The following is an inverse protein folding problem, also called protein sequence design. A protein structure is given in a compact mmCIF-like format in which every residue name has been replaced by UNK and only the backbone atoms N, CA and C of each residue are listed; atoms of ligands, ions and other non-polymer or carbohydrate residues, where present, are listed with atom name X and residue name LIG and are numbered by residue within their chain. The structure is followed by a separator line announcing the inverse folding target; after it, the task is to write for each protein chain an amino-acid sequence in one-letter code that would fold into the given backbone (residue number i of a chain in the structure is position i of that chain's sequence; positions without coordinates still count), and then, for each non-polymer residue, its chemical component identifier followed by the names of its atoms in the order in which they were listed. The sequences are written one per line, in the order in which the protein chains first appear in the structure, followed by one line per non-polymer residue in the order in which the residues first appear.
data_IF_624746293817
#
_entry.id   IF_624746293817
#
_cell.length_a   1.000
_cell.length_b   1.000
_cell.length_c   1.000
_cell.angle_alpha   90.00
_cell.angle_beta   90.00
_cell.angle_gamma   90.00
#
_symmetry.space_group_name_H-M   'P 1'
#
loop_
_entity.id
_entity.type
_entity.pdbx_description
1 polymer ?
#
# COMPACT_ATOMS: atom_id res chain seq x y z
N UNK A 1 7.77 -13.54 -20.97
CA UNK A 1 8.68 -12.92 -18.62
C UNK A 1 9.78 -12.51 -19.35
N UNK A 2 10.10 -11.12 -18.98
CA UNK A 2 11.54 -10.62 -18.72
C UNK A 2 12.60 -11.03 -17.63
N UNK A 3 14.05 -11.60 -18.39
CA UNK A 3 14.99 -11.73 -17.81
C UNK A 3 15.72 -11.08 -16.54
N UNK A 4 15.31 -11.09 -15.79
CA UNK A 4 15.25 -10.10 -14.77
C UNK A 4 17.06 -10.36 -14.41
N UNK A 5 17.87 -11.51 -14.67
CA UNK A 5 18.97 -11.77 -14.45
C UNK A 5 20.37 -10.92 -15.12
N UNK A 6 19.43 -10.10 -16.06
CA UNK A 6 20.18 -9.49 -16.57
C UNK A 6 20.29 -7.95 -16.31
N UNK A 7 19.83 -8.01 -14.99
CA UNK A 7 20.13 -6.47 -14.22
C UNK A 7 20.84 -6.78 -12.73
N UNK A 8 21.38 -8.29 -12.97
CA UNK A 8 22.68 -8.76 -11.84
C UNK A 8 23.84 -8.76 -12.15
N UNK A 9 24.25 -7.89 -13.34
CA UNK A 9 25.48 -7.98 -13.79
C UNK A 9 26.90 -7.07 -12.74
N UNK A 10 27.89 -7.42 -13.20
CA UNK A 10 28.64 -6.15 -12.16
C UNK A 10 29.12 -5.82 -13.04
N UNK A 11 29.44 -3.90 -12.47
CA UNK A 11 29.90 -3.57 -12.76
C UNK A 11 30.79 -3.03 -13.30
N UNK A 12 31.15 -3.64 -14.38
CA UNK A 12 32.78 -3.44 -14.94
C UNK A 12 33.20 -2.17 -14.99
N UNK A 13 34.47 -1.97 -14.26
CA UNK A 13 35.49 -0.62 -14.03
C UNK A 13 35.62 -0.01 -15.87
N UNK A 14 35.62 -0.89 -17.04
CA UNK A 14 35.53 -0.88 -18.37
C UNK A 14 34.77 -0.76 -18.97
N UNK A 15 33.22 -0.97 -18.36
CA UNK A 15 32.08 -0.68 -19.28
C UNK A 15 32.05 0.47 -19.98
N UNK A 16 31.83 0.54 -21.28
CA UNK A 16 31.49 1.92 -21.68
C UNK A 16 30.50 2.36 -21.64
N UNK A 17 30.39 3.00 -20.61
CA UNK A 17 28.97 4.08 -19.51
C UNK A 17 28.45 5.05 -21.15
N UNK A 18 27.16 4.52 -21.12
CA UNK A 18 26.28 5.47 -21.86
C UNK A 18 25.80 6.94 -21.07
N UNK A 19 26.74 7.67 -21.81
CA UNK A 19 26.37 9.36 -21.30
C UNK A 19 24.98 9.45 -21.70
N UNK A 20 24.31 10.64 -20.73
CA UNK A 20 22.85 11.25 -21.05
C UNK A 20 22.75 11.52 -22.58
N UNK A 21 23.86 11.93 -23.14
CA UNK A 21 23.99 12.74 -24.64
C UNK A 21 23.76 11.22 -25.29
N UNK A 22 23.94 10.00 -25.53
CA UNK A 22 23.75 9.17 -25.99
C UNK A 22 22.98 8.99 -26.73
N UNK A 23 22.47 8.82 -28.33
CA UNK A 23 21.50 8.57 -28.81
C UNK A 23 20.35 7.32 -28.28
N UNK A 24 21.56 6.05 -28.02
CA UNK A 24 20.58 5.27 -27.32
C UNK A 24 20.01 5.44 -25.80
N UNK A 25 20.63 6.13 -25.41
CA UNK A 25 20.30 6.55 -24.28
C UNK A 25 19.01 7.29 -23.90
N UNK A 26 18.94 8.65 -24.92
CA UNK A 26 17.76 9.08 -25.29
C UNK A 26 16.92 8.44 -26.03
N UNK A 27 16.88 7.28 -26.57
CA UNK A 27 16.04 6.55 -27.55
C UNK A 27 15.40 6.04 -26.11
N UNK A 28 15.61 5.11 -24.93
CA UNK A 28 15.08 4.34 -23.72
C UNK A 28 14.24 5.48 -23.19
N UNK A 29 14.92 6.54 -22.85
CA UNK A 29 14.21 7.76 -22.20
C UNK A 29 13.17 8.62 -22.67
N UNK A 30 12.90 8.45 -23.95
CA UNK A 30 12.34 9.13 -24.59
C UNK A 30 10.81 7.96 -25.00
N UNK A 31 10.99 6.33 -24.95
CA UNK A 31 10.06 5.79 -24.90
C UNK A 31 9.38 5.87 -23.37
N UNK A 32 10.47 5.78 -22.54
CA UNK A 32 9.80 5.24 -21.61
C UNK A 32 8.87 6.88 -20.83
N UNK A 33 9.25 7.85 -21.43
CA UNK A 33 8.53 9.29 -21.35
C UNK A 33 7.14 9.30 -21.72
N UNK A 34 7.21 8.70 -23.17
CA UNK A 34 5.94 8.30 -23.62
C UNK A 34 5.06 7.46 -22.80
N UNK A 35 5.23 6.59 -21.97
CA UNK A 35 4.92 5.64 -21.50
C UNK A 35 4.91 3.91 -22.29
N UNK A 36 5.50 4.01 -23.25
CA UNK A 36 5.62 2.94 -24.20
C UNK A 36 7.02 2.30 -22.88
N UNK A 37 6.49 1.49 -21.81
CA UNK A 37 7.84 0.82 -20.72
C UNK A 37 8.08 -0.41 -21.74
N UNK A 38 7.19 -1.39 -22.78
CA UNK A 38 7.73 -2.47 -23.08
C UNK A 38 8.54 -1.83 -24.02
N UNK A 39 8.47 -1.13 -25.14
CA UNK A 39 9.63 -0.94 -26.09
C UNK A 39 10.86 -0.44 -25.49
N UNK A 40 10.69 0.24 -24.27
CA UNK A 40 11.87 1.05 -23.78
C UNK A 40 12.75 0.06 -22.97
N UNK A 41 12.09 -1.28 -22.36
CA UNK A 41 12.85 -2.32 -21.79
C UNK A 41 13.47 -3.18 -23.44
N UNK A 42 12.90 -3.86 -23.97
CA UNK A 42 13.52 -3.83 -25.51
C UNK A 42 14.46 -3.52 -25.61
N UNK A 43 14.72 -2.03 -25.87
CA UNK A 43 15.99 -1.23 -26.18
C UNK A 43 16.95 -1.31 -24.89
N UNK A 44 16.39 -1.80 -23.78
CA UNK A 44 17.34 -1.84 -22.58
C UNK A 44 17.95 -3.62 -22.92
N UNK A 45 17.27 -4.45 -23.41
CA UNK A 45 17.75 -5.77 -23.51
C UNK A 45 18.99 -5.77 -24.25
N UNK A 46 18.39 -4.70 -25.76
CA UNK A 46 19.14 -4.51 -26.88
C UNK A 46 20.79 -4.44 -26.13
N UNK A 47 20.56 -3.06 -25.11
CA UNK A 47 22.12 -2.32 -24.96
C UNK A 47 22.81 -3.64 -24.40
N UNK A 48 22.06 -4.65 -23.22
CA UNK A 48 22.45 -5.58 -22.62
C UNK A 48 22.99 -6.97 -23.12
N UNK A 49 22.47 -6.81 -24.31
CA UNK A 49 23.71 -8.02 -25.25
C UNK A 49 23.96 -7.22 -25.76
N UNK A 50 25.12 -6.20 -25.88
CA UNK A 50 25.89 -5.28 -26.52
C UNK A 50 26.90 -5.35 -25.32
N UNK A 51 26.87 -5.86 -24.09
CA UNK A 51 27.42 -5.59 -23.19
C UNK A 51 27.56 -3.72 -21.96
N UNK A 52 26.65 -3.46 -22.71
CA UNK A 52 26.79 -1.74 -22.35
C UNK A 52 25.39 -1.76 -21.12
N UNK A 53 26.05 -1.68 -19.73
CA UNK A 53 25.40 -1.33 -18.77
C UNK A 53 25.12 -0.18 -18.46
N UNK A 54 23.97 0.03 -18.30
CA UNK A 54 23.51 1.63 -17.58
C UNK A 54 22.61 1.35 -16.53
N UNK A 55 23.05 1.85 -15.38
CA UNK A 55 21.92 1.70 -14.23
C UNK A 55 21.00 2.32 -14.22
N UNK A 56 21.00 3.65 -14.88
CA UNK A 56 19.57 4.75 -15.06
C UNK A 56 18.56 3.85 -15.94
N UNK A 57 19.21 3.02 -16.47
CA UNK A 57 17.87 2.01 -17.67
C UNK A 57 17.32 1.00 -16.86
N UNK A 58 17.94 0.57 -16.29
CA UNK A 58 17.51 -0.90 -15.32
C UNK A 58 16.41 -0.41 -14.29
N UNK A 59 15.48 1.22 -14.19
CA UNK A 59 14.73 1.73 -13.78
C UNK A 59 13.40 1.15 -14.35
N UNK A 60 13.95 1.73 -15.90
CA UNK A 60 12.69 1.74 -16.86
C UNK A 60 11.99 -0.10 -17.20
N UNK A 61 13.62 -0.82 -17.24
CA UNK A 61 13.46 -1.97 -17.44
C UNK A 61 12.66 -3.21 -16.09
N UNK A 62 13.21 -2.70 -15.45
CA UNK A 62 12.19 -3.34 -13.90
C UNK A 62 11.04 -2.38 -13.98
N UNK A 63 10.04 -1.53 -13.69
CA UNK A 63 9.24 -0.96 -13.83
C UNK A 63 8.06 -1.84 -15.31
N UNK A 64 8.84 -1.99 -16.83
CA UNK A 64 8.45 -3.14 -17.34
C UNK A 64 8.06 -4.24 -17.34
N UNK A 65 8.99 -4.73 -16.35
CA UNK A 65 8.51 -6.35 -15.76
C UNK A 65 6.91 -5.85 -14.89
N UNK A 66 7.13 -5.13 -14.16
CA UNK A 66 5.66 -5.05 -13.57
C UNK A 66 4.38 -4.74 -14.27
N UNK A 67 4.68 -3.65 -15.01
CA UNK A 67 3.99 -3.40 -16.36
C UNK A 67 3.07 -4.70 -17.01
N UNK A 68 4.30 -5.83 -17.90
CA UNK A 68 3.67 -6.61 -18.35
C UNK A 68 3.34 -7.80 -17.52
N UNK A 69 3.69 -7.57 -16.16
CA UNK A 69 3.69 -9.15 -15.66
C UNK A 69 2.86 -8.87 -14.00
N UNK A 70 2.77 -7.90 -14.06
CA UNK A 70 1.85 -7.57 -12.82
C UNK A 70 2.55 -7.62 -11.44
N UNK A 71 1.57 -6.96 -10.17
CA UNK A 71 2.09 -7.36 -9.07
C UNK A 71 2.78 -8.75 -8.31
N UNK A 72 2.71 -9.90 -9.39
CA UNK A 72 2.94 -11.12 -9.00
C UNK A 72 4.38 -10.91 -8.85
N UNK A 73 5.08 -10.41 -9.84
CA UNK A 73 6.45 -10.41 -10.03
C UNK A 73 7.15 -8.88 -9.12
N UNK A 74 6.69 -8.23 -8.25
CA UNK A 74 7.12 -7.39 -7.60
C UNK A 74 8.26 -8.13 -6.25
N UNK A 75 7.89 -9.01 -5.98
CA UNK A 75 8.83 -9.40 -4.86
C UNK A 75 10.07 -10.22 -5.61
N UNK A 76 10.02 -10.36 -7.23
CA UNK A 76 11.53 -10.71 -7.76
C UNK A 76 12.30 -9.23 -8.26
N UNK A 77 11.39 -8.15 -8.49
CA UNK A 77 11.96 -7.18 -8.70
C UNK A 77 12.60 -6.52 -7.49
N UNK A 78 12.27 -6.75 -6.18
CA UNK A 78 12.94 -6.07 -5.15
C UNK A 78 14.10 -6.97 -4.71
N UNK A 79 14.06 -8.05 -5.00
CA UNK A 79 15.26 -9.20 -5.01
C UNK A 79 16.52 -8.93 -5.87
N UNK A 80 16.35 -8.71 -7.04
CA UNK A 80 16.78 -8.53 -8.06
C UNK A 80 17.79 -7.09 -7.76
N UNK A 81 16.76 -5.99 -7.18
CA UNK A 81 17.66 -4.62 -6.53
C UNK A 81 18.88 -5.19 -5.23
N UNK A 82 17.92 -5.72 -4.78
CA UNK A 82 18.68 -6.06 -3.38
C UNK A 82 20.03 -6.76 -3.66
N UNK A 83 19.74 -7.62 -4.75
CA UNK A 83 21.20 -9.01 -5.57
C UNK A 83 22.25 -7.33 -6.38
N UNK A 84 21.44 -6.59 -7.15
CA UNK A 84 22.17 -5.67 -7.52
C UNK A 84 22.72 -4.33 -6.60
N UNK A 85 22.56 -4.39 -5.94
CA UNK A 85 22.87 -3.14 -4.76
C UNK A 85 24.47 -4.36 -3.96
N UNK A 86 23.92 -5.59 -3.09
CA UNK A 86 24.49 -5.76 -2.82
C UNK A 86 25.92 -6.00 -3.50
N UNK A 87 25.88 -6.93 -4.49
CA UNK A 87 27.43 -7.09 -5.59
C UNK A 87 28.33 -6.37 -5.45
N UNK A 88 27.88 -5.36 -5.76
CA UNK A 88 28.49 -4.25 -6.41
C UNK A 88 28.55 -2.80 -5.94
N UNK A 89 27.93 -2.83 -4.55
CA UNK A 89 28.33 -1.30 -3.89
C UNK A 89 28.35 -1.69 -2.79
N UNK A 90 28.53 -2.81 -2.24
CA UNK A 90 28.91 -3.05 -0.31
C UNK A 90 30.36 -2.55 -0.46
N UNK A 91 30.62 -0.93 0.14
CA UNK A 91 31.88 0.10 0.81
C UNK A 91 31.67 0.67 -0.61
N UNK A 92 31.02 1.49 -1.53
CA UNK A 92 31.14 2.52 -1.95
C UNK A 92 31.00 3.98 -1.64
N UNK A 93 31.62 5.07 -1.78
CA UNK A 93 31.32 6.10 -0.97
C UNK A 93 30.14 6.74 -1.05
N UNK A 94 29.46 7.41 -0.51
CA UNK A 94 27.88 8.27 -0.51
C UNK A 94 28.08 9.55 -2.06
N UNK A 95 29.62 9.94 -2.06
CA UNK A 95 29.56 10.85 -3.17
C UNK A 95 30.05 9.90 -4.28
N UNK A 96 30.17 8.74 -4.47
CA UNK A 96 30.83 8.34 -5.70
C UNK A 96 28.92 9.04 -6.93
N UNK A 97 29.76 9.33 -8.01
CA UNK A 97 28.65 8.83 -9.06
C UNK A 97 28.05 7.91 -9.53
N UNK A 98 28.34 6.75 -9.56
CA UNK A 98 27.57 5.72 -9.48
C UNK A 98 25.98 5.42 -8.30
N UNK A 99 26.79 5.70 -6.89
CA UNK A 99 25.60 5.38 -5.75
C UNK A 99 25.12 7.05 -6.00
N UNK A 100 24.98 7.77 -7.11
CA UNK A 100 23.84 9.07 -7.47
C UNK A 100 23.35 8.92 -8.38
N UNK A 101 23.88 8.31 -9.48
CA UNK A 101 22.86 7.39 -10.45
C UNK A 101 22.10 6.26 -10.20
N UNK A 102 22.47 5.21 -9.35
CA UNK A 102 21.46 4.20 -8.79
C UNK A 102 20.48 4.84 -8.02
N UNK A 103 20.66 6.24 -6.65
CA UNK A 103 19.83 6.40 -6.15
C UNK A 103 19.19 7.10 -6.74
N UNK A 104 19.49 8.10 -7.99
CA UNK A 104 18.40 8.31 -8.42
C UNK A 104 17.40 7.43 -9.59
N UNK A 105 18.08 6.47 -9.99
CA UNK A 105 17.12 5.10 -10.98
C UNK A 105 16.21 4.59 -9.74
N UNK A 106 16.75 4.50 -8.38
CA UNK A 106 15.60 3.40 -7.50
C UNK A 106 14.38 4.44 -6.82
N UNK A 107 14.88 5.99 -6.76
CA UNK A 107 13.72 6.47 -6.47
C UNK A 107 12.58 7.16 -7.18
N UNK A 108 13.27 6.94 -8.84
CA UNK A 108 12.60 7.13 -9.33
C UNK A 108 11.65 5.84 -9.83
N UNK A 109 11.98 4.71 -9.81
CA UNK A 109 11.58 3.02 -10.25
C UNK A 109 10.57 3.22 -8.85
N UNK A 110 11.20 3.11 -7.38
CA UNK A 110 9.86 2.90 -6.09
C UNK A 110 9.17 4.27 -5.91
N UNK A 111 8.37 5.68 -6.72
CA UNK A 111 8.00 6.13 -6.92
C UNK A 111 6.79 5.69 -8.14
N UNK A 112 7.19 5.59 -8.84
CA UNK A 112 6.41 5.17 -10.49
C UNK A 112 5.99 3.38 -9.96
N UNK A 113 6.95 2.71 -9.24
CA UNK A 113 5.56 1.82 -8.86
C UNK A 113 4.92 2.01 -7.77
N UNK A 114 4.92 2.94 -6.51
CA UNK A 114 3.68 3.26 -5.86
C UNK A 114 2.66 4.20 -6.69
N UNK A 115 3.06 5.14 -7.29
CA UNK A 115 1.69 5.49 -8.12
C UNK A 115 1.19 4.94 -8.93
N UNK A 116 1.66 4.09 -9.57
CA UNK A 116 1.09 3.00 -10.83
C UNK A 116 0.09 2.12 -10.05
N UNK A 117 0.96 1.29 -8.91
CA UNK A 117 -0.27 0.27 -8.04
C UNK A 117 -0.91 1.24 -7.48
N UNK A 118 -0.62 2.11 -6.74
CA UNK A 118 -2.20 3.01 -5.86
C UNK A 118 -2.94 3.69 -7.15
N UNK A 119 -2.77 3.72 -8.11
CA UNK A 119 -3.91 4.29 -9.13
C UNK A 119 -4.72 3.21 -9.55
N UNK A 120 -3.98 2.37 -10.00
CA UNK A 120 -5.11 1.18 -10.35
C UNK A 120 -5.79 0.46 -9.47
N UNK A 121 -5.16 -0.03 -7.71
CA UNK A 121 -5.95 0.07 -6.98
C UNK A 121 -6.81 1.11 -6.68
N UNK A 122 -6.59 1.67 -6.92
CA UNK A 122 -8.01 3.33 -6.52
C UNK A 122 -8.98 3.56 -8.08
N UNK A 123 -8.63 2.75 -9.02
CA UNK A 123 -9.74 2.41 -9.72
C UNK A 123 -10.44 1.49 -9.98
N UNK A 124 -9.86 0.22 -9.54
CA UNK A 124 -9.83 -0.85 -9.95
C UNK A 124 -10.43 -1.53 -10.71
N UNK A 125 -9.71 -0.91 -11.95
CA UNK A 125 -10.17 -1.49 -13.32
C UNK A 125 -9.35 -2.67 -13.88
N UNK A 126 -9.46 -2.65 -14.93
CA UNK A 126 -9.53 -4.75 -15.73
C UNK A 126 -7.72 -4.79 -14.92
N UNK A 127 -6.63 -3.97 -15.29
CA UNK A 127 -5.51 -4.03 -14.90
C UNK A 127 -5.27 -4.63 -13.67
N UNK A 128 -5.85 -3.70 -12.71
CA UNK A 128 -6.19 -4.18 -11.15
C UNK A 128 -6.59 -4.99 -11.26
N UNK A 129 -7.75 -5.63 -11.48
CA UNK A 129 -8.84 -6.76 -11.55
C UNK A 129 -7.53 -8.39 -12.00
N UNK A 130 -7.20 -7.53 -12.77
CA UNK A 130 -5.85 -9.38 -13.56
C UNK A 130 -4.90 -9.59 -12.76
N UNK A 131 -3.84 -8.00 -12.07
CA UNK A 131 -2.74 -8.53 -10.80
C UNK A 131 -3.41 -9.08 -9.76
N UNK A 132 -4.30 -8.84 -9.18
CA UNK A 132 -5.66 -9.16 -8.00
C UNK A 132 -5.61 -10.27 -8.20
N UNK A 133 -5.88 -11.39 -8.92
CA UNK A 133 -6.64 -12.54 -9.44
C UNK A 133 -5.19 -13.15 -9.43
N UNK A 134 -4.27 -12.91 -10.20
CA UNK A 134 -2.59 -13.58 -10.22
C UNK A 134 -2.22 -13.07 -8.85
N UNK A 135 -2.12 -12.81 -7.93
CA UNK A 135 -1.36 -12.40 -6.75
C UNK A 135 -1.77 -13.43 -5.82
N UNK A 136 -0.89 -13.86 -5.18
CA UNK A 136 -1.32 -14.85 -3.98
C UNK A 136 -0.28 -14.51 -2.48
N UNK A 137 -1.19 -14.68 -1.21
CA UNK A 137 -1.03 -14.10 -0.23
C UNK A 137 1.20 -15.04 0.16
N UNK A 138 1.38 -15.94 -0.40
CA UNK A 138 2.85 -15.90 -0.26
C UNK A 138 3.86 -14.89 -0.71
N UNK A 139 3.33 -14.75 -2.16
CA UNK A 139 4.03 -13.64 -2.98
C UNK A 139 3.83 -12.15 -2.58
N UNK A 140 2.93 -12.19 -2.16
CA UNK A 140 3.17 -10.37 -1.29
C UNK A 140 3.53 -10.67 0.16
N UNK A 141 3.45 -11.57 0.82
CA UNK A 141 4.50 -11.56 2.09
C UNK A 141 5.84 -11.88 1.67
N UNK A 142 6.77 -12.00 0.65
CA UNK A 142 7.54 -12.08 0.01
C UNK A 142 8.51 -11.23 -0.80
N UNK A 143 7.26 -10.57 -1.02
CA UNK A 143 7.59 -8.89 -1.65
C UNK A 143 8.04 -7.97 -0.58
N UNK A 144 6.82 -7.85 0.31
CA UNK A 144 7.29 -7.61 1.96
C UNK A 144 8.75 -7.52 2.27
N UNK A 145 9.22 -9.35 3.07
CA UNK A 145 9.99 -9.37 3.37
C UNK A 145 11.49 -8.38 2.38
N UNK A 146 11.24 -8.75 1.06
CA UNK A 146 12.51 -8.43 0.37
C UNK A 146 12.41 -7.08 -0.06
N UNK A 147 11.44 -6.52 0.53
CA UNK A 147 11.67 -4.47 0.29
C UNK A 147 11.67 -4.24 2.16
N UNK A 148 11.98 -5.04 2.85
CA UNK A 148 12.48 -5.11 4.36
C UNK A 148 13.99 -4.65 3.97
N UNK A 149 14.44 -6.03 3.54
CA UNK A 149 15.74 -6.04 3.35
C UNK A 149 16.64 -4.71 2.27
N UNK A 150 15.52 -4.83 1.52
CA UNK A 150 16.33 -3.64 0.60
C UNK A 150 16.03 -2.06 1.34
N UNK A 151 15.17 -2.05 1.68
CA UNK A 151 15.17 -0.77 2.99
C UNK A 151 16.66 -1.12 3.68
N UNK A 152 17.26 -1.92 4.54
CA UNK A 152 18.37 -1.87 5.59
C UNK A 152 19.27 -1.65 4.73
N UNK A 153 19.48 -1.90 3.30
CA UNK A 153 20.50 -2.10 2.53
C UNK A 153 20.64 -0.90 1.50
N UNK A 154 19.70 0.50 2.02
CA UNK A 154 19.30 1.47 1.09
C UNK A 154 19.56 2.79 2.45
N UNK A 155 19.41 1.99 3.38
CA UNK A 155 19.63 3.53 5.45
C UNK A 155 20.79 4.06 4.68
N UNK A 156 21.96 3.88 4.28
CA UNK A 156 23.12 4.44 4.00
C UNK A 156 22.91 6.13 3.49
N UNK A 157 23.69 6.95 3.82
CA UNK A 157 23.38 8.33 3.02
C UNK A 157 23.27 8.94 1.89
N UNK A 158 23.83 8.04 0.87
CA UNK A 158 23.66 7.80 -0.62
C UNK A 158 22.61 7.64 -0.77
N UNK A 159 21.59 6.64 -0.36
CA UNK A 159 20.54 6.33 -1.03
C UNK A 159 19.02 6.80 -0.09
N UNK A 160 19.36 8.03 0.66
CA UNK A 160 18.53 8.54 1.45
C UNK A 160 17.00 9.10 0.74
N UNK A 161 17.09 9.15 -0.70
CA UNK A 161 15.97 9.59 -1.04
C UNK A 161 14.88 8.18 -1.85
N UNK A 162 15.96 7.11 -2.62
CA UNK A 162 15.11 5.95 -3.24
C UNK A 162 15.07 5.10 -1.54
N UNK A 163 15.57 5.04 -0.31
CA UNK A 163 14.85 4.79 1.04
C UNK A 163 13.80 5.30 1.47
N UNK A 164 13.80 6.35 1.33
CA UNK A 164 12.27 7.29 1.79
C UNK A 164 11.06 7.11 0.53
N UNK A 165 11.65 6.83 -0.45
CA UNK A 165 10.36 6.33 -2.11
C UNK A 165 9.81 4.81 -0.87
N UNK A 166 11.08 4.03 -1.02
CA UNK A 166 10.90 2.02 -0.56
C UNK A 166 9.80 2.84 0.77
N UNK A 167 10.31 3.39 1.78
CA UNK A 167 9.75 3.08 2.74
C UNK A 167 7.75 3.81 2.74
N UNK A 168 7.44 4.70 1.35
CA UNK A 168 6.17 4.79 1.01
C UNK A 168 5.58 3.50 0.39
N UNK A 169 6.37 2.59 -0.41
CA UNK A 169 5.76 1.08 -0.84
C UNK A 169 5.55 0.10 0.19
N UNK A 170 6.00 0.26 1.26
CA UNK A 170 6.29 -0.79 2.20
C UNK A 170 4.98 -0.76 3.12
N UNK A 171 4.06 0.10 3.35
CA UNK A 171 2.68 0.01 3.95
C UNK A 171 2.30 -0.53 3.12
N UNK A 172 2.14 0.20 1.25
CA UNK A 172 1.18 -0.30 0.64
C UNK A 172 1.01 -1.85 0.69
N UNK A 173 2.28 -2.53 0.50
CA UNK A 173 2.12 -3.94 0.34
C UNK A 173 1.98 -4.76 1.47
N UNK A 174 2.20 -4.20 2.59
CA UNK A 174 1.34 -4.63 4.28
C UNK A 174 0.01 -4.41 3.69
N UNK A 175 -0.78 -3.88 3.58
CA UNK A 175 -2.08 -3.53 3.08
C UNK A 175 -2.53 -4.43 1.88
N UNK A 176 -1.79 -4.26 0.71
CA UNK A 176 -2.47 -5.69 -0.04
C UNK A 176 -2.13 -7.28 0.67
N UNK A 177 -1.28 -7.67 1.07
CA UNK A 177 -1.06 -8.25 2.08
C UNK A 177 -2.55 -9.25 3.04
N UNK A 178 -2.68 -8.00 3.51
CA UNK A 178 -3.89 -8.21 4.67
C UNK A 178 -4.80 -8.29 3.68
N UNK A 179 -5.52 -7.59 2.55
CA UNK A 179 -6.63 -7.91 1.75
C UNK A 179 -6.46 -9.14 1.04
N UNK A 180 -5.70 -9.34 0.62
CA UNK A 180 -5.21 -10.84 0.12
C UNK A 180 -5.51 -11.91 0.95
N UNK A 181 -5.20 -11.58 2.36
CA UNK A 181 -5.57 -12.63 3.36
C UNK A 181 -6.79 -13.04 3.46
N UNK A 182 -7.65 -11.41 3.84
CA UNK A 182 -9.03 -11.12 3.92
C UNK A 182 -9.71 -12.24 3.04
N UNK A 183 -9.31 -12.07 1.68
CA UNK A 183 -10.16 -12.40 0.70
C UNK A 183 -9.96 -13.60 0.40
N UNK A 184 -8.71 -15.21 0.94
CA UNK A 184 -8.82 -16.26 0.96
C UNK A 184 -9.89 -16.87 1.18
N UNK A 185 -10.56 -17.91 0.20
CA UNK A 185 -11.37 -18.88 0.50
C UNK A 185 -11.27 -19.42 2.17
N UNK A 186 -11.93 -19.18 3.50
CA UNK A 186 -12.05 -20.16 4.36
C UNK A 186 -12.28 -20.93 4.50
N UNK A 187 -11.80 -22.32 4.65
CA UNK A 187 -12.35 -23.45 5.01
C UNK A 187 -13.44 -23.20 5.81
N UNK A 188 -14.52 -24.40 5.16
CA UNK A 188 -15.78 -24.47 5.86
C UNK A 188 -15.24 -24.80 7.45
N UNK A 189 -15.90 -23.95 8.17
CA UNK A 189 -15.39 -24.85 9.55
C UNK A 189 -15.67 -26.50 9.65
N UNK A 190 -14.96 -27.05 10.29
CA UNK A 190 -15.44 -28.48 10.47
C UNK A 190 -16.18 -28.55 11.26
N UNK A 191 -17.45 -29.36 10.75
CA UNK A 191 -18.43 -29.56 11.25
C UNK A 191 -18.32 -30.25 12.73
N UNK A 192 -19.11 -30.03 13.20
CA UNK A 192 -18.73 -30.16 14.86
C UNK A 192 -19.20 -32.13 14.60
N UNK A 193 -18.80 -33.07 15.08
CA UNK A 193 -19.88 -34.67 15.31
C UNK A 193 -21.01 -34.22 15.61
N UNK A 194 -21.87 -34.87 14.75
CA UNK A 194 -23.23 -34.89 15.02
C UNK A 194 -23.39 -35.67 15.84
N UNK A 195 -24.26 -35.23 16.88
CA UNK A 195 -25.18 -35.80 18.35
C UNK A 195 -26.44 -35.70 17.76
N UNK A 196 -27.52 -37.00 17.92
CA UNK A 196 -28.37 -37.20 17.12
C UNK A 196 -29.91 -36.10 17.64
N UNK A 197 -30.91 -36.70 16.63
CA UNK A 197 -31.55 -35.31 16.68
C UNK A 197 -32.22 -34.87 17.78
N UNK A 198 -32.92 -33.95 18.33
CA UNK A 198 -34.23 -33.81 18.58
C UNK A 198 -34.78 -32.35 18.18
N UNK A 199 -35.73 -32.81 17.98
CA UNK A 199 -37.21 -31.99 17.23
C UNK A 199 -37.55 -30.82 17.72
N UNK A 200 -37.80 -29.88 17.02
CA UNK A 200 -37.66 -28.93 16.81
C UNK A 200 -38.27 -27.77 17.61
N UNK A 201 -37.56 -26.45 18.21
CA UNK A 201 -38.12 -25.17 18.92
C UNK A 201 -38.12 -23.85 17.51
N UNK A 202 -39.41 -23.32 17.29
CA UNK A 202 -38.74 -22.27 16.72
C UNK A 202 -37.74 -21.77 16.63
N UNK A 203 -36.80 -21.69 15.33
CA UNK A 203 -35.71 -20.71 15.26
C UNK A 203 -36.78 -18.33 15.76
N UNK A 204 -36.44 -17.78 16.74
CA UNK A 204 -36.76 -16.48 16.54
C UNK A 204 -36.10 -15.93 15.05
N UNK A 205 -36.77 -14.69 14.49
CA UNK A 205 -36.56 -14.48 13.56
C UNK A 205 -35.21 -13.31 14.08
N UNK A 206 -33.90 -13.57 13.29
CA UNK A 206 -33.17 -12.59 13.70
C UNK A 206 -33.72 -11.36 13.26
N UNK A 207 -33.68 -10.51 14.76
CA UNK A 207 -33.84 -9.62 14.64
C UNK A 207 -32.72 -8.60 14.24
N UNK A 208 -33.72 -8.13 13.01
CA UNK A 208 -33.04 -7.49 12.19
C UNK A 208 -32.12 -5.71 13.07
N UNK A 209 -30.95 -5.56 12.72
CA UNK A 209 -30.50 -4.67 13.58
C UNK A 209 -31.46 -3.42 13.67
N UNK A 210 -32.75 -3.84 14.37
CA UNK A 210 -32.60 -2.59 14.85
C UNK A 210 -32.09 -1.15 16.05
N UNK A 211 -32.92 -0.40 16.04
CA UNK A 211 -33.26 1.15 14.79
C UNK A 211 -32.29 1.79 15.46
N UNK A 212 -31.67 3.03 14.73
CA UNK A 212 -30.77 4.34 14.98
C UNK A 212 -30.95 4.46 16.09
N UNK A 213 -29.37 4.97 16.28
CA UNK A 213 -28.72 5.59 17.39
C UNK A 213 -28.95 7.04 17.19
N UNK A 214 -30.07 6.73 18.71
CA UNK A 214 -31.35 8.63 18.69
C UNK A 214 -30.11 9.81 18.71
N UNK A 215 -30.44 10.33 18.15
CA UNK A 215 -29.27 11.99 17.99
C UNK A 215 -29.56 12.13 19.15
N UNK A 216 -28.23 12.79 19.84
CA UNK A 216 -28.34 13.14 21.47
C UNK A 216 -27.98 12.49 21.88
N UNK A 217 -28.34 10.75 22.28
CA UNK A 217 -27.72 10.19 23.85
C UNK A 217 -26.41 9.45 23.39
N UNK A 218 -25.55 9.09 24.74
CA UNK A 218 -24.57 8.90 24.90
C UNK A 218 -24.68 7.08 24.37
N UNK A 219 -23.47 7.06 23.88
CA UNK A 219 -23.59 5.62 22.93
C UNK A 219 -22.25 5.01 23.46
N UNK A 220 -22.85 3.59 24.12
CA UNK A 220 -21.97 2.74 24.04
C UNK A 220 -20.94 2.07 23.05
N UNK A 221 -19.99 2.16 22.96
CA UNK A 221 -18.99 1.80 21.76
C UNK A 221 -18.57 0.48 22.04
N UNK A 222 -18.53 -0.49 21.43
CA UNK A 222 -18.16 -1.86 21.49
C UNK A 222 -16.58 -1.44 20.52
N UNK A 223 -15.57 -1.66 21.38
CA UNK A 223 -13.89 -1.59 20.93
C UNK A 223 -13.69 -2.53 20.57
N UNK A 224 -13.16 -2.23 19.19
CA UNK A 224 -12.36 -3.10 18.37
C UNK A 224 -11.06 -3.79 18.53
N UNK A 225 -10.55 -4.74 18.15
CA UNK A 225 -9.32 -5.12 18.73
C UNK A 225 -8.00 -4.29 18.70
N UNK A 226 -8.51 -3.10 17.90
CA UNK A 226 -7.31 -2.18 17.63
C UNK A 226 -7.41 -1.25 18.63
N UNK A 227 -8.70 -0.66 19.24
CA UNK A 227 -8.86 0.11 20.44
C UNK A 227 -8.62 -0.70 21.76
N UNK A 228 -8.42 -1.77 21.58
CA UNK A 228 -8.09 -2.39 23.34
C UNK A 228 -6.50 -2.90 23.41
N UNK A 229 -5.54 -2.51 22.02
CA UNK A 229 -4.27 -2.53 22.00
C UNK A 229 -3.97 -1.55 22.19
N UNK A 230 -4.44 0.01 21.75
CA UNK A 230 -4.19 1.12 21.72
C UNK A 230 -4.17 1.54 23.37
N UNK A 231 -5.69 1.04 24.07
CA UNK A 231 -5.94 1.18 25.73
C UNK A 231 -4.20 0.43 26.38
N UNK A 232 -3.87 -0.72 25.78
CA UNK A 232 -3.02 -1.72 26.57
C UNK A 232 -1.52 -0.95 26.42
N UNK A 233 -1.38 -0.05 25.15
CA UNK A 233 -0.24 0.31 25.51
C UNK A 233 -0.36 2.07 26.12
N UNK A 234 -1.32 2.35 25.82
CA UNK A 234 -1.53 3.86 26.82
C UNK A 234 -1.38 3.36 28.15
N UNK A 235 -1.86 1.90 28.80
CA UNK A 235 -1.50 2.18 29.94
C UNK A 235 -0.04 1.34 30.68
N UNK A 236 0.12 0.35 29.54
CA UNK A 236 2.08 0.32 29.36
C UNK A 236 2.82 1.61 28.85
N UNK A 237 2.67 2.18 28.95
CA UNK A 237 3.64 3.48 29.12
C UNK A 237 2.79 4.41 30.00
N UNK A 238 1.87 4.54 30.75
CA UNK A 238 2.07 5.00 32.38
C UNK A 238 2.75 4.15 33.28
N UNK A 239 2.86 2.95 33.21
CA UNK A 239 3.36 1.56 33.97
C UNK A 239 4.94 2.03 34.06
N UNK A 240 5.21 2.19 32.87
CA UNK A 240 6.99 2.16 32.40
C UNK A 240 7.45 3.67 33.26
N UNK A 241 6.19 5.06 32.71
CA UNK A 241 6.88 6.36 33.61
C UNK A 241 6.96 6.10 34.57
N UNK A 242 5.76 5.47 35.68
CA UNK A 242 5.81 5.27 37.23
C UNK A 242 6.81 4.60 37.76
N UNK A 243 7.66 3.36 36.61
CA UNK A 243 8.91 2.92 37.32
C UNK A 243 9.96 3.57 36.49
N UNK A 244 10.09 4.40 36.03
CA UNK A 244 11.41 5.49 35.53
C UNK A 244 11.91 4.96 34.37
N UNK A 245 11.03 3.64 33.22
CA UNK A 245 11.78 3.48 32.50
C UNK A 245 11.78 3.79 31.34
N UNK A 246 12.22 5.05 31.32
CA UNK A 246 12.30 5.57 30.32
C UNK A 246 12.37 5.55 28.77
N UNK A 247 13.21 4.51 28.70
CA UNK A 247 13.74 4.22 27.86
C UNK A 247 13.07 3.30 26.73
N UNK A 248 12.03 2.47 27.70
CA UNK A 248 10.92 1.68 27.14
C UNK A 248 9.53 2.53 27.18
N UNK A 249 9.45 3.47 27.37
CA UNK A 249 8.23 4.10 27.68
C UNK A 249 8.39 5.48 26.31
N UNK A 250 9.74 5.80 26.00
CA UNK A 250 10.10 6.44 24.68
C UNK A 250 9.36 5.46 23.30
N UNK A 251 9.90 4.10 23.26
CA UNK A 251 9.47 3.04 22.30
C UNK A 251 7.79 3.07 22.28
N UNK A 252 7.02 2.85 23.42
CA UNK A 252 5.95 2.95 23.88
C UNK A 252 4.89 4.44 23.57
N UNK A 253 5.46 5.03 23.34
CA UNK A 253 4.91 6.32 23.12
C UNK A 253 5.21 6.77 21.69
N UNK A 254 6.62 6.25 21.05
CA UNK A 254 6.74 6.54 19.55
C UNK A 254 5.30 5.25 18.65
N UNK A 255 5.11 4.91 19.39
CA UNK A 255 4.32 3.75 18.29
C UNK A 255 2.92 4.42 18.13
N UNK A 256 2.42 4.75 20.16
CA UNK A 256 1.21 5.19 20.16
C UNK A 256 1.01 6.61 19.41
N UNK A 257 2.06 7.09 19.12
CA UNK A 257 2.38 8.68 18.56
C UNK A 257 1.64 8.13 16.74
N UNK A 258 2.31 7.49 16.57
CA UNK A 258 1.97 6.15 15.04
C UNK A 258 0.88 6.35 14.61
N UNK A 259 0.47 5.58 16.59
CA UNK A 259 -1.43 5.29 15.39
C UNK A 259 -2.27 6.34 15.48
N UNK A 260 -2.16 7.22 16.34
CA UNK A 260 -2.58 8.51 16.60
C UNK A 260 -2.48 9.40 15.16
N UNK A 261 -1.17 9.44 14.66
CA UNK A 261 -1.25 9.84 13.47
C UNK A 261 -2.09 9.76 12.28
N UNK A 262 -2.06 7.69 12.23
CA UNK A 262 -2.95 7.38 11.56
C UNK A 262 -4.12 7.04 11.79
N UNK A 263 -4.88 7.72 12.77
CA UNK A 263 -6.07 7.12 13.75
C UNK A 263 -7.38 7.31 12.15
N UNK A 264 -7.73 5.96 12.16
CA UNK A 264 -8.79 5.56 11.17
C UNK A 264 -10.09 5.12 12.42
N UNK A 265 -11.22 6.28 12.54
CA UNK A 265 -12.35 5.93 13.52
C UNK A 265 -13.07 4.33 12.89
N UNK A 266 -13.22 4.05 11.39
CA UNK A 266 -13.80 3.11 10.72
C UNK A 266 -13.01 1.40 11.42
N UNK A 267 -11.76 1.56 11.68
CA UNK A 267 -11.05 0.68 11.96
C UNK A 267 -11.18 0.49 13.66
N UNK A 268 -11.37 1.85 14.08
CA UNK A 268 -10.91 1.44 15.78
C UNK A 268 -12.72 1.48 16.15
N UNK A 269 -13.83 1.82 15.62
CA UNK A 269 -15.11 1.54 16.04
C UNK A 269 -15.61 1.17 14.82
N UNK A 270 -15.89 -0.09 13.97
CA UNK A 270 -16.57 -0.52 12.86
C UNK A 270 -17.91 -0.82 12.98
N UNK A 271 -18.42 -0.95 14.06
CA UNK A 271 -19.86 -1.01 14.47
C UNK A 271 -20.57 0.27 14.54
N UNK A 272 -20.15 1.34 14.72
CA UNK A 272 -20.40 2.38 14.57
C UNK A 272 -21.08 3.20 12.99
N UNK A 273 -19.75 2.81 12.29
CA UNK A 273 -19.72 2.90 10.66
C UNK A 273 -20.65 1.93 10.09
N UNK A 274 -20.88 0.61 10.10
CA UNK A 274 -21.20 -0.50 9.53
C UNK A 274 -22.84 -0.39 8.94
N UNK A 275 -23.74 0.25 9.79
CA UNK A 275 -24.83 1.20 9.34
C UNK A 275 -24.97 2.40 8.15
N UNK A 276 -24.12 3.09 8.69
CA UNK A 276 -23.75 4.28 7.58
C UNK A 276 -22.93 3.52 5.99
N UNK A 277 -22.18 2.77 6.23
CA UNK A 277 -21.46 2.28 5.18
C UNK A 277 -22.66 1.13 4.27
N UNK A 278 -23.70 0.49 5.18
CA UNK A 278 -24.46 -0.35 4.38
C UNK A 278 -25.32 0.58 3.64
N UNK A 279 -25.90 1.44 4.39
CA UNK A 279 -26.65 2.60 4.06
C UNK A 279 -26.25 3.32 2.14
N UNK A 280 -25.30 3.90 2.72
CA UNK A 280 -24.46 4.62 1.64
C UNK A 280 -24.13 3.58 0.53
N UNK A 281 -23.70 2.14 0.72
CA UNK A 281 -23.81 1.25 -0.51
C UNK A 281 -25.00 1.04 -1.26
N UNK A 282 -25.83 1.05 -0.43
CA UNK A 282 -27.42 0.89 -0.92
C UNK A 282 -28.16 1.86 -1.67
N UNK A 283 -27.94 3.40 -1.71
CA UNK A 283 -28.50 4.31 -2.01
C UNK A 283 -27.19 5.05 -2.93
N UNK A 284 -25.99 4.92 -3.22
CA UNK A 284 -25.33 5.58 -3.66
C UNK A 284 -25.09 6.04 -5.04
N UNK A 285 -26.05 5.83 -5.62
CA UNK A 285 -26.16 5.98 -6.82
C UNK A 285 -27.55 7.52 -7.18
N UNK A 286 -28.06 7.18 -5.82
CA UNK A 286 -28.88 8.45 -5.99
C UNK A 286 -28.42 9.94 -4.95
N UNK A 287 -27.59 9.40 -4.15
CA UNK A 287 -26.39 10.22 -3.49
C UNK A 287 -25.59 10.87 -4.32
N UNK A 288 -25.22 10.04 -5.24
CA UNK A 288 -24.32 10.53 -5.83
C UNK A 288 -24.57 11.51 -6.94
N UNK A 289 -25.70 12.14 -7.54
CA UNK A 289 -26.28 12.90 -7.88
C UNK A 289 -27.08 14.08 -7.57
N UNK A 290 -27.09 14.02 -5.93
CA UNK A 290 -26.82 15.42 -4.88
C UNK A 290 -25.13 16.27 -4.86
N UNK A 291 -24.38 14.78 -5.04
CA UNK A 291 -23.02 14.84 -4.90
C UNK A 291 -22.17 16.37 -6.24
N UNK A 292 -22.92 15.56 -7.64
CA UNK A 292 -22.23 16.45 -8.40
C UNK A 292 -22.63 18.27 -8.48
N UNK A 293 -23.80 18.32 -7.58
CA UNK A 293 -24.43 19.84 -7.34
C UNK A 293 -23.65 20.04 -5.94
N UNK A 294 -23.07 19.77 -5.59
CA UNK A 294 -21.97 20.28 -4.52
C UNK A 294 -21.58 21.92 -4.35
N UNK A 295 -21.83 22.13 -5.71
CA UNK A 295 -21.18 23.97 -5.87
C UNK A 295 -22.62 25.14 -5.74
N UNK A 296 -23.52 23.90 -5.90
CA UNK A 296 -25.16 24.74 -6.14
C UNK A 296 -25.21 26.00 -4.89
N UNK A 297 -26.00 26.73 -4.76
CA UNK A 297 -26.78 27.40 -3.64
C UNK A 297 -27.57 27.20 -3.29
N UNK A 298 -28.30 26.02 -3.23
CA UNK A 298 -28.87 25.05 -2.36
C UNK A 298 -27.80 23.71 -1.41
N UNK A 299 -27.03 23.28 -2.15
CA UNK A 299 -25.92 22.37 -1.40
C UNK A 299 -25.58 23.43 0.18
N UNK A 300 -25.16 24.76 -0.36
CA UNK A 300 -24.70 25.52 0.82
C UNK A 300 -26.31 26.24 1.35
N UNK A 301 -26.90 26.46 1.16
CA UNK A 301 -28.17 26.66 2.53
C UNK A 301 -28.49 25.40 2.96
N UNK A 302 -28.64 24.06 2.43
CA UNK A 302 -28.42 23.10 3.52
C UNK A 302 -27.51 22.62 3.89
N UNK A 303 -26.25 23.11 3.82
CA UNK A 303 -24.96 22.55 4.16
C UNK A 303 -24.36 23.65 5.82
N UNK A 304 -24.91 24.84 5.35
CA UNK A 304 -25.84 25.89 6.53
C UNK A 304 -26.44 25.51 7.83
N UNK A 305 -27.50 24.81 7.02
CA UNK A 305 -28.48 24.61 8.12
C UNK A 305 -28.11 23.34 9.03
N UNK A 306 -26.94 22.41 8.17
CA UNK A 306 -27.00 20.78 8.58
C UNK A 306 -25.70 21.30 10.14
N UNK A 307 -25.21 22.99 9.61
CA UNK A 307 -24.04 23.32 10.73
C UNK A 307 -24.48 23.53 11.88
N UNK A 308 -26.20 24.22 11.99
CA UNK A 308 -26.79 25.25 13.16
C UNK A 308 -27.51 23.82 13.67
N UNK A 309 -27.98 22.94 13.14
CA UNK A 309 -28.69 22.44 13.75
C UNK A 309 -29.23 20.65 13.31
N UNK A 310 -28.66 19.69 13.41
CA UNK A 310 -28.60 18.69 13.15
C UNK A 310 -29.67 17.72 13.55
N UNK A 311 -30.44 18.04 14.58
CA UNK A 311 -32.09 17.47 14.84
C UNK A 311 -32.55 18.03 14.09
N UNK A 312 -32.83 19.22 14.04
CA UNK A 312 -33.84 19.77 13.20
C UNK A 312 -33.76 19.43 11.54
N UNK A 313 -32.65 19.19 11.12
CA UNK A 313 -31.82 18.72 9.85
C UNK A 313 -32.07 17.83 9.20
N UNK A 314 -32.90 16.89 10.12
CA UNK A 314 -32.64 15.15 10.24
C UNK A 314 -34.54 14.38 10.21
N UNK A 315 -35.47 15.87 11.09
CA UNK A 315 -36.49 15.54 11.64
C UNK A 315 -37.22 16.27 9.98
N UNK A 316 -38.46 15.32 9.52
CA UNK A 316 -39.14 15.89 8.55
C UNK A 316 -40.41 16.75 8.61
N UNK A 317 -40.57 17.89 8.07
CA UNK A 317 -41.75 18.71 8.04
C UNK A 317 -43.24 18.40 8.38
#
# INVERSE_FOLDING_TARGET
MRDLSLCVRPFETDSQRLEAHDPRFQRVTELAQGGKYTEAADAVEELLAENLFEVRLLGYYLFAVLHEEGMPRLGAILETLAELIRRNWEGLPARDKRTILLNKSVTWLFQTLFDTLSYHQTKKDERWQGWWKASTVAQAAAAIQKAQELQALLSVPGYRSGSEALAKLLPWLRDLHAQLVANMPQDPPALPPQQEEHEPEPPAEPEGPSPFLKLGQPVQLMGSAHLVDLCNKLKAFELLIERKEFQKAALVSDDILATLEGFDPRRFFPDLFASFGALLNKHVRDIQAHWESKNSTEWKALAQFYQVDLERFVRPE
#
